data_IF_723873114026
#
_entry.id   IF_723873114026
#
_cell.length_a   1.000
_cell.length_b   1.000
_cell.length_c   1.000
_cell.angle_alpha   90.00
_cell.angle_beta   90.00
_cell.angle_gamma   90.00
#
_symmetry.space_group_name_H-M   'P 1'
#
loop_
_entity.id
_entity.type
_entity.pdbx_description
1 polymer ?
#
# COMPACT_ATOMS: atom_id res chain seq x y z
N UNK A 1 -7.36 12.50 11.88
CA UNK A 1 -6.28 12.11 10.52
C UNK A 1 -6.36 10.48 10.80
N UNK A 2 -6.46 10.06 9.85
CA UNK A 2 -6.64 8.67 9.39
C UNK A 2 -5.59 7.81 10.30
N UNK A 3 -6.49 6.43 11.09
CA UNK A 3 -5.79 5.35 11.64
C UNK A 3 -4.41 4.80 11.07
N UNK A 4 -4.54 4.95 10.04
CA UNK A 4 -3.18 4.33 9.30
C UNK A 4 -1.93 5.22 8.90
N UNK A 5 -2.57 6.77 9.05
CA UNK A 5 -1.77 7.62 8.93
C UNK A 5 -0.91 7.68 10.48
N UNK A 6 -1.82 7.39 11.34
CA UNK A 6 -0.94 8.23 13.00
C UNK A 6 -0.05 6.39 13.10
N UNK A 7 -0.57 5.17 12.59
CA UNK A 7 0.63 4.11 12.33
C UNK A 7 1.79 4.11 11.79
N UNK A 8 1.74 4.66 11.03
CA UNK A 8 3.12 4.86 10.32
C UNK A 8 4.02 6.13 10.92
N UNK A 9 3.29 7.07 11.58
CA UNK A 9 4.33 8.21 12.39
C UNK A 9 4.74 7.86 13.49
N UNK A 10 3.99 6.59 14.39
CA UNK A 10 4.62 6.15 15.15
C UNK A 10 5.09 4.84 15.63
N UNK A 11 5.12 4.13 14.70
CA UNK A 11 5.48 2.82 14.30
C UNK A 11 7.14 2.41 14.60
N UNK A 12 7.75 1.73 15.18
CA UNK A 12 9.25 1.60 14.38
C UNK A 12 9.09 0.89 13.24
N UNK A 13 10.64 1.17 12.51
CA UNK A 13 10.74 -0.06 12.02
C UNK A 13 10.24 -1.22 11.40
N UNK A 14 10.52 -1.78 12.89
CA UNK A 14 10.37 -3.55 12.90
C UNK A 14 8.72 -3.60 12.52
N UNK A 15 7.88 -2.57 13.27
CA UNK A 15 6.55 -2.74 13.29
C UNK A 15 5.65 -2.57 11.67
N UNK A 16 6.32 -1.64 11.31
CA UNK A 16 6.02 -1.34 9.80
C UNK A 16 6.13 -2.60 8.76
N UNK A 17 7.65 -3.06 9.05
CA UNK A 17 8.02 -4.54 8.53
C UNK A 17 7.32 -5.38 8.56
N UNK A 18 6.40 -5.64 9.59
CA UNK A 18 5.71 -6.82 10.16
C UNK A 18 4.46 -6.50 10.02
N UNK A 19 3.58 -5.30 9.66
CA UNK A 19 2.60 -4.70 9.28
C UNK A 19 2.69 -5.27 7.74
N UNK A 20 3.67 -4.97 6.81
CA UNK A 20 3.86 -4.66 5.49
C UNK A 20 3.57 -6.28 5.21
N UNK A 21 4.58 -7.46 5.69
CA UNK A 21 4.32 -8.63 5.87
C UNK A 21 2.78 -9.59 6.26
N UNK A 22 2.16 -8.91 6.62
CA UNK A 22 1.14 -9.47 6.85
C UNK A 22 -0.12 -8.74 6.02
N UNK A 23 0.26 -7.59 5.51
CA UNK A 23 -0.71 -6.96 4.47
C UNK A 23 -0.27 -8.09 2.89
N UNK A 24 0.76 -8.29 2.85
CA UNK A 24 0.93 -8.85 1.59
C UNK A 24 0.66 -10.46 1.60
N UNK A 25 0.60 -11.33 2.46
CA UNK A 25 0.05 -12.70 2.53
C UNK A 25 -1.41 -12.46 2.24
N UNK A 26 -2.26 -11.61 2.59
CA UNK A 26 -3.55 -11.31 2.45
C UNK A 26 -3.75 -10.85 0.47
N UNK A 27 -2.75 -9.85 0.44
CA UNK A 27 -3.20 -9.34 -0.92
C UNK A 27 -3.12 -10.67 -1.95
N UNK A 28 -2.05 -11.23 -1.30
CA UNK A 28 -1.31 -12.50 -2.01
C UNK A 28 -2.50 -14.05 -2.00
N UNK A 29 -3.36 -13.73 -1.95
CA UNK A 29 -4.04 -15.32 -1.68
C UNK A 29 -5.26 -15.37 -0.58
N UNK A 30 -4.81 -14.82 0.26
CA UNK A 30 -5.82 -15.18 1.50
C UNK A 30 -6.91 -13.98 1.58
N UNK A 31 -6.67 -13.05 1.07
CA UNK A 31 -7.95 -12.27 0.75
C UNK A 31 -8.15 -11.74 -0.53
N UNK A 32 -7.11 -11.75 -1.87
CA UNK A 32 -7.55 -11.20 -3.16
C UNK A 32 -6.60 -12.19 -3.57
N UNK A 33 -7.12 -12.10 -5.44
CA UNK A 33 -5.88 -13.74 -6.32
C UNK A 33 -4.78 -13.26 -5.87
N UNK A 34 -3.88 -14.36 -6.29
CA UNK A 34 -2.75 -14.48 -6.11
C UNK A 34 -1.97 -13.49 -6.86
N UNK A 35 -0.99 -13.49 -6.55
CA UNK A 35 -0.35 -12.50 -7.31
C UNK A 35 0.12 -12.66 -8.70
N UNK A 36 0.81 -13.92 -8.73
CA UNK A 36 1.21 -15.26 -9.96
C UNK A 36 0.05 -14.82 -11.26
N UNK A 37 -1.05 -14.98 -10.53
CA UNK A 37 -2.21 -14.94 -11.88
C UNK A 37 -2.94 -13.39 -12.36
N UNK A 38 -2.19 -12.00 -11.71
CA UNK A 38 -2.18 -11.14 -11.85
C UNK A 38 -1.49 -10.23 -13.23
N UNK A 39 -2.31 -9.57 -14.02
CA UNK A 39 -1.41 -8.83 -14.96
C UNK A 39 -0.08 -8.54 -14.88
N UNK A 40 0.96 -8.56 -15.85
CA UNK A 40 2.43 -8.57 -15.75
C UNK A 40 2.22 -6.88 -15.29
N UNK A 41 1.80 -5.84 -16.07
CA UNK A 41 1.65 -4.36 -15.27
C UNK A 41 1.27 -4.31 -14.22
N UNK A 42 -0.05 -4.79 -13.57
CA UNK A 42 -0.33 -4.66 -12.36
C UNK A 42 0.85 -5.43 -11.55
N UNK A 43 1.13 -6.58 -11.38
CA UNK A 43 2.47 -6.72 -10.76
C UNK A 43 3.60 -6.20 -10.69
N UNK A 44 3.79 -5.59 -11.30
CA UNK A 44 4.81 -4.55 -11.79
C UNK A 44 4.73 -3.40 -10.82
N UNK A 45 3.13 -2.77 -11.16
CA UNK A 45 3.28 -1.79 -10.52
C UNK A 45 3.40 -1.90 -8.97
N UNK A 46 2.39 -2.84 -8.65
CA UNK A 46 2.90 -3.27 -6.80
C UNK A 46 3.84 -3.31 -6.31
N UNK A 47 4.86 -3.49 -6.83
CA UNK A 47 5.99 -4.00 -6.66
C UNK A 47 6.96 -2.28 -6.75
N UNK A 48 6.50 -1.59 -7.56
CA UNK A 48 6.72 -0.36 -7.36
C UNK A 48 6.71 0.23 -6.20
N UNK A 49 7.33 1.17 -5.94
CA UNK A 49 6.83 1.83 -4.68
C UNK A 49 5.68 3.03 -4.67
N UNK A 50 4.78 2.83 -4.31
CA UNK A 50 3.40 3.37 -4.77
C UNK A 50 3.27 5.05 -4.11
N UNK A 51 3.46 5.79 -5.09
CA UNK A 51 3.69 7.22 -4.24
C UNK A 51 2.95 8.71 -5.43
N UNK A 52 1.37 8.39 -5.26
CA UNK A 52 0.26 9.43 -6.08
C UNK A 52 0.88 9.50 -7.32
N UNK A 53 1.52 8.57 -8.11
CA UNK A 53 1.35 8.27 -9.70
C UNK A 53 0.50 7.62 -10.06
N UNK A 54 0.42 7.49 -11.48
CA UNK A 54 -0.35 7.14 -12.46
C UNK A 54 -0.84 5.64 -12.42
N UNK A 55 0.45 4.95 -12.40
CA UNK A 55 0.82 3.23 -11.90
C UNK A 55 0.11 2.81 -10.73
N UNK A 56 0.02 4.19 -9.42
CA UNK A 56 -0.05 3.57 -8.36
C UNK A 56 -1.73 4.08 -8.16
N UNK A 57 -2.46 4.88 -9.00
CA UNK A 57 -3.59 4.84 -9.46
C UNK A 57 -4.60 4.22 -10.09
N UNK A 58 -3.72 3.47 -11.41
CA UNK A 58 -4.14 2.06 -11.71
C UNK A 58 -4.34 0.85 -11.02
N UNK A 59 -3.06 0.91 -10.08
CA UNK A 59 -3.12 -0.22 -9.25
C UNK A 59 -4.57 -0.09 -8.24
N UNK A 60 -4.86 0.57 -7.53
CA UNK A 60 -5.93 0.94 -6.76
C UNK A 60 -7.06 0.93 -7.73
N UNK A 61 -6.96 1.14 -8.67
CA UNK A 61 -8.70 0.69 -9.49
C UNK A 61 -8.61 -0.76 -9.51
N UNK A 62 -7.39 -1.01 -9.90
CA UNK A 62 -7.36 -2.43 -10.46
C UNK A 62 -7.66 -3.59 -9.11
N UNK A 63 -7.37 -3.46 -7.59
CA UNK A 63 -7.40 -3.76 -6.95
C UNK A 63 -8.99 -3.70 -6.00
N UNK A 64 -9.75 -2.30 -6.37
CA UNK A 64 -10.55 -2.25 -6.01
C UNK A 64 -11.36 -2.36 -6.46
N UNK A 65 -11.88 -2.48 -8.39
CA UNK A 65 -12.32 -3.04 -9.18
C UNK A 65 -12.44 -4.65 -9.28
N UNK A 66 -11.86 -5.39 -8.25
CA UNK A 66 -11.93 -6.77 -8.22
C UNK A 66 -11.62 -7.33 -7.06
N UNK A 67 -12.59 -6.67 -5.53
CA UNK A 67 -13.20 -6.36 -4.43
C UNK A 67 -12.54 -6.70 -3.45
N UNK A 68 -10.87 -6.44 -3.84
CA UNK A 68 -9.93 -5.77 -2.78
C UNK A 68 -10.63 -4.37 -1.72
N UNK A 69 -10.21 -5.13 -0.20
CA UNK A 69 -10.58 -3.61 0.25
C UNK A 69 -10.07 -2.54 0.20
N UNK A 70 -10.57 -1.43 0.57
CA UNK A 70 -10.11 0.09 0.36
C UNK A 70 -9.18 0.27 1.48
N UNK A 71 -9.68 -0.34 2.99
CA UNK A 71 -8.69 -0.27 4.14
C UNK A 71 -7.56 -1.23 3.79
N UNK A 72 -7.11 -1.74 3.36
CA UNK A 72 -6.11 -2.69 2.57
C UNK A 72 -5.27 -1.99 1.66
N UNK A 73 -5.82 -1.46 0.81
CA UNK A 73 -5.05 -0.39 -0.02
C UNK A 73 -4.44 0.39 0.38
N UNK A 74 -5.33 1.25 1.31
CA UNK A 74 -4.80 2.50 2.06
C UNK A 74 -3.74 1.94 3.22
N UNK A 75 -3.42 1.13 3.56
CA UNK A 75 -2.42 0.91 4.67
C UNK A 75 -1.16 -0.06 3.83
N UNK A 76 -1.47 -0.32 2.71
CA UNK A 76 -0.20 -0.71 1.69
C UNK A 76 0.50 0.43 1.19
N UNK A 77 -0.23 1.69 0.83
CA UNK A 77 0.29 2.94 0.36
C UNK A 77 0.70 3.46 1.13
N UNK A 78 0.03 3.90 2.61
CA UNK A 78 0.17 5.11 3.84
C UNK A 78 1.64 4.22 4.43
N UNK A 79 1.86 2.59 4.32
CA UNK A 79 3.11 2.11 4.96
C UNK A 79 4.29 1.92 3.97
N UNK A 80 4.23 2.55 2.18
CA UNK A 80 4.87 2.53 1.43
C UNK A 80 5.74 4.11 1.91
N UNK A 81 4.69 5.06 2.43
CA UNK A 81 5.68 6.27 2.38
C UNK A 81 6.60 6.71 3.61
N UNK A 82 6.60 5.66 4.45
CA UNK A 82 7.38 5.13 5.31
C UNK A 82 8.56 5.29 5.19
N UNK A 83 8.68 4.84 3.87
CA UNK A 83 11.03 4.86 3.51
C UNK A 83 10.42 6.17 2.24
N UNK A 84 10.06 6.85 2.58
CA UNK A 84 10.23 7.92 1.70
C UNK A 84 11.03 8.99 2.21
N UNK A 85 11.85 9.74 1.39
CA UNK A 85 12.75 10.84 1.91
C UNK A 85 12.59 12.03 1.64
N UNK A 86 11.60 11.62 1.00
CA UNK A 86 10.70 13.43 0.82
C UNK A 86 9.22 13.06 1.61
N UNK A 87 9.59 14.34 2.07
CA UNK A 87 8.81 14.79 3.78
C UNK A 87 7.38 15.30 3.37
N UNK A 88 6.61 14.51 1.90
CA UNK A 88 5.53 15.22 0.89
C UNK A 88 4.23 14.63 2.16
N UNK A 89 4.45 13.65 3.19
CA UNK A 89 3.49 13.48 4.06
C UNK A 89 2.97 14.66 4.92
N UNK A 90 4.61 14.89 5.26
CA UNK A 90 4.33 17.02 6.40
C UNK A 90 3.34 17.54 5.44
N UNK A 91 3.03 17.71 4.16
CA UNK A 91 2.26 18.72 3.19
C UNK A 91 0.87 17.91 3.61
N UNK A 92 0.64 17.54 4.35
CA UNK A 92 -0.58 17.08 4.43
C UNK A 92 -1.27 17.29 5.61
N UNK A 93 -0.13 18.43 6.79
CA UNK A 93 -0.70 18.70 7.93
C UNK A 93 -0.48 20.40 7.89
N UNK A 94 -0.63 20.85 6.44
CA UNK A 94 -0.83 22.21 6.66
C UNK A 94 -2.64 22.66 5.93
#
# INVERSE_FOLDING_TARGET
>A
MCEATNFVITSSKRQISERRRALFRSVDGDMFYPLLVWPNDMRSAFWKKPIGDEETFKLVLFLMGNGCPPTMITDWIVSSTFWDKNKTVKRWEQ
#
